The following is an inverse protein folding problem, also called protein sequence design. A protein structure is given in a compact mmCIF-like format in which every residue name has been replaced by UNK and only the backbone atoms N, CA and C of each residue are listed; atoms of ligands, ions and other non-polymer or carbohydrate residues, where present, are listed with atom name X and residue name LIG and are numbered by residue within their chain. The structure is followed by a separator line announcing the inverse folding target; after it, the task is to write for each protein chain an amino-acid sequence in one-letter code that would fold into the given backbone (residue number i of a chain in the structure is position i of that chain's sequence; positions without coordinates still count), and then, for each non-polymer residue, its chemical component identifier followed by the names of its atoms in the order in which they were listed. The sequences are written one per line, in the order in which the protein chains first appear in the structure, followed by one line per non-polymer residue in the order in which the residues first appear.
data_IF_912992394673
#
_entry.id   IF_912992394673
#
_cell.length_a   1.000
_cell.length_b   1.000
_cell.length_c   1.000
_cell.angle_alpha   90.00
_cell.angle_beta   90.00
_cell.angle_gamma   90.00
#
_symmetry.space_group_name_H-M   'P 1'
#
loop_
_entity.id
_entity.type
_entity.pdbx_description
1 polymer ?
#
# COMPACT_ATOMS: atom_id res chain seq x y z
N UNK A 1 -42.35 -48.12 -32.85
CA UNK A 1 -41.10 -48.04 -32.56
C UNK A 1 -40.18 -46.77 -33.15
N UNK A 2 -40.40 -46.68 -34.24
CA UNK A 2 -39.57 -45.19 -35.08
C UNK A 2 -40.20 -44.23 -35.43
N UNK A 3 -41.37 -43.76 -35.16
CA UNK A 3 -42.63 -42.87 -34.97
C UNK A 3 -42.12 -42.23 -33.55
N UNK A 4 -42.19 -42.75 -32.38
CA UNK A 4 -41.85 -43.07 -31.04
C UNK A 4 -40.37 -42.62 -31.10
N UNK A 5 -39.62 -42.77 -31.30
CA UNK A 5 -38.10 -42.55 -31.28
C UNK A 5 -37.88 -41.40 -31.78
N UNK A 6 -38.30 -40.89 -32.95
CA UNK A 6 -38.43 -39.24 -33.83
C UNK A 6 -39.09 -38.39 -32.56
N UNK A 7 -39.87 -38.78 -32.24
CA UNK A 7 -40.72 -37.49 -31.34
C UNK A 7 -39.54 -37.68 -29.92
N UNK A 8 -39.46 -38.61 -29.22
CA UNK A 8 -38.00 -38.89 -28.36
C UNK A 8 -37.28 -37.83 -28.37
N UNK A 9 -36.33 -38.29 -29.85
CA UNK A 9 -35.59 -37.35 -30.02
C UNK A 9 -35.23 -36.14 -30.39
N UNK A 10 -36.91 -35.29 -30.78
CA UNK A 10 -37.06 -34.08 -31.04
C UNK A 10 -37.20 -33.03 -29.65
N UNK A 11 -38.19 -34.14 -28.69
CA UNK A 11 -38.25 -33.59 -27.36
C UNK A 11 -36.67 -33.14 -26.62
N UNK A 12 -35.88 -34.11 -26.81
CA UNK A 12 -34.32 -34.43 -26.24
C UNK A 12 -33.41 -32.77 -27.05
N UNK A 13 -33.70 -32.49 -28.26
CA UNK A 13 -33.00 -31.89 -29.04
C UNK A 13 -33.77 -30.58 -28.42
N UNK A 14 -35.05 -30.17 -28.30
CA UNK A 14 -36.14 -29.10 -27.37
C UNK A 14 -35.20 -28.85 -26.39
N UNK A 15 -35.10 -29.48 -25.73
CA UNK A 15 -34.67 -29.66 -23.97
C UNK A 15 -33.24 -29.03 -24.06
N UNK A 16 -32.70 -29.26 -24.85
CA UNK A 16 -31.20 -29.01 -24.91
C UNK A 16 -30.87 -27.68 -25.63
N UNK A 17 -31.83 -26.67 -26.19
CA UNK A 17 -31.97 -26.19 -26.92
C UNK A 17 -32.59 -24.88 -25.87
N UNK A 18 -33.45 -24.98 -24.30
CA UNK A 18 -33.81 -24.50 -23.43
C UNK A 18 -32.85 -23.97 -22.86
N UNK A 19 -31.39 -25.18 -22.70
CA UNK A 19 -30.60 -25.04 -21.42
C UNK A 19 -29.92 -23.97 -21.15
N UNK A 20 -29.56 -23.30 -22.39
CA UNK A 20 -28.51 -22.78 -22.64
C UNK A 20 -28.78 -21.06 -23.35
N UNK A 21 -29.02 -20.15 -22.50
CA UNK A 21 -29.09 -19.11 -22.69
C UNK A 21 -27.42 -19.05 -22.13
N UNK A 22 -26.52 -19.29 -23.08
CA UNK A 22 -25.25 -18.68 -22.70
C UNK A 22 -25.49 -16.95 -23.63
N UNK A 23 -25.18 -16.11 -22.33
CA UNK A 23 -24.64 -14.77 -22.65
C UNK A 23 -25.67 -13.81 -21.09
N UNK A 24 -24.67 -12.85 -21.47
CA UNK A 24 -25.10 -11.62 -20.21
C UNK A 24 -26.63 -11.48 -19.93
N UNK A 25 -26.72 -11.83 -18.53
CA UNK A 25 -28.43 -11.53 -18.94
C UNK A 25 -28.86 -9.93 -19.27
N UNK A 26 -27.74 -9.10 -18.79
CA UNK A 26 -27.94 -7.44 -19.73
C UNK A 26 -27.89 -7.70 -20.86
N UNK A 27 -29.48 -6.82 -21.53
CA UNK A 27 -28.90 -6.13 -23.16
C UNK A 27 -28.35 -5.36 -23.06
N UNK A 28 -28.14 -4.47 -22.22
CA UNK A 28 -27.07 -3.30 -21.87
C UNK A 28 -26.16 -3.20 -20.83
N UNK A 29 -24.73 -2.93 -20.56
CA UNK A 29 -24.18 -2.34 -19.39
C UNK A 29 -23.83 -1.17 -19.97
N UNK A 30 -24.04 -0.19 -19.05
CA UNK A 30 -22.84 1.08 -19.27
C UNK A 30 -22.07 0.79 -17.85
N UNK A 31 -20.81 1.33 -17.80
CA UNK A 31 -19.79 1.96 -17.51
C UNK A 31 -19.94 3.27 -16.77
N UNK A 32 -19.93 3.77 -15.77
CA UNK A 32 -19.63 5.50 -15.58
C UNK A 32 -18.26 5.13 -14.13
N UNK A 33 -17.78 6.19 -14.14
CA UNK A 33 -17.08 6.65 -13.12
C UNK A 33 -17.31 7.47 -12.09
N UNK A 34 -16.89 7.23 -10.95
CA UNK A 34 -16.88 7.87 -9.59
C UNK A 34 -16.03 7.79 -8.69
N UNK A 35 -15.30 8.87 -8.69
CA UNK A 35 -13.71 8.94 -7.43
C UNK A 35 -14.42 8.89 -6.12
N UNK A 36 -15.44 9.40 -6.05
CA UNK A 36 -15.66 9.44 -4.81
C UNK A 36 -16.15 8.69 -4.15
N UNK A 37 -16.13 7.76 -2.76
CA UNK A 37 -16.45 6.76 -3.04
C UNK A 37 -18.03 6.93 -1.73
N UNK A 38 -18.42 7.70 -1.07
CA UNK A 38 -19.71 8.00 -0.74
C UNK A 38 -20.50 8.81 -1.53
N UNK A 39 -20.11 9.17 -2.95
CA UNK A 39 -21.23 9.82 -3.93
C UNK A 39 -21.88 7.81 -4.47
N UNK A 40 -20.08 7.12 -4.66
CA UNK A 40 -20.86 5.72 -5.29
C UNK A 40 -21.64 5.00 -4.67
N UNK A 41 -21.66 4.60 -3.56
CA UNK A 41 -22.25 4.30 -2.43
C UNK A 41 -23.82 4.90 -2.32
N UNK A 42 -23.78 6.06 -1.99
CA UNK A 42 -25.35 6.50 -2.41
C UNK A 42 -25.56 6.16 -3.85
N UNK A 43 -25.32 6.34 -5.41
CA UNK A 43 -25.79 6.26 -6.08
C UNK A 43 -26.20 5.06 -5.89
N UNK A 44 -24.96 3.42 -5.63
CA UNK A 44 -26.07 2.08 -5.46
C UNK A 44 -27.41 2.28 -4.35
N UNK A 45 -27.48 2.87 -3.26
CA UNK A 45 -28.00 2.90 -2.34
C UNK A 45 -29.79 3.07 -3.01
N UNK A 46 -29.63 4.45 -3.95
CA UNK A 46 -30.42 4.82 -4.63
C UNK A 46 -31.01 4.20 -6.00
N UNK A 47 -30.60 3.12 -6.37
CA UNK A 47 -30.52 2.55 -7.27
C UNK A 47 -30.19 2.97 -8.86
N UNK A 48 -29.38 4.08 -8.69
CA UNK A 48 -28.29 4.93 -9.83
C UNK A 48 -27.75 4.17 -10.70
N UNK A 49 -26.85 3.04 -9.67
CA UNK A 49 -25.88 2.30 -10.24
C UNK A 49 -26.27 0.88 -9.20
N UNK A 50 -26.34 -0.11 -10.50
CA UNK A 50 -26.78 -1.26 -10.21
C UNK A 50 -25.19 -1.98 -8.90
N UNK A 51 -24.46 -1.75 -9.38
CA UNK A 51 -23.12 -1.89 -8.88
C UNK A 51 -22.03 -1.40 -8.89
N UNK A 52 -21.29 -1.01 -8.06
CA UNK A 52 -20.22 -0.26 -7.47
C UNK A 52 -18.69 -1.07 -7.38
N UNK A 53 -18.10 -0.58 -8.39
CA UNK A 53 -16.87 -1.79 -8.25
C UNK A 53 -15.18 -1.10 -7.82
N UNK A 54 -15.96 0.01 -7.24
CA UNK A 54 -14.43 0.79 -6.51
C UNK A 54 -14.08 -0.11 -5.10
N UNK A 55 -13.14 0.19 -5.02
CA UNK A 55 -12.35 -0.19 -3.51
C UNK A 55 -13.03 0.80 -2.38
N UNK A 56 -13.89 0.24 -1.46
CA UNK A 56 -14.34 1.64 -0.28
C UNK A 56 -13.80 1.24 0.68
N UNK A 57 -13.27 2.16 1.68
CA UNK A 57 -12.52 2.19 3.03
C UNK A 57 -13.40 1.82 3.76
N UNK A 58 -13.08 0.81 5.17
CA UNK A 58 -14.22 0.49 5.99
C UNK A 58 -14.88 1.91 7.13
N UNK A 59 -14.23 2.98 6.70
CA UNK A 59 -14.01 4.08 7.60
C UNK A 59 -15.33 5.26 6.55
N UNK A 60 -14.98 5.25 5.40
CA UNK A 60 -16.40 5.49 4.84
C UNK A 60 -17.56 4.43 4.84
N UNK A 61 -17.54 3.37 4.64
CA UNK A 61 -18.78 2.23 4.81
C UNK A 61 -19.36 2.58 6.14
N UNK A 62 -18.43 2.30 6.87
CA UNK A 62 -19.44 2.52 8.60
C UNK A 62 -19.63 3.68 8.65
N UNK A 63 -19.18 5.00 7.91
CA UNK A 63 -20.09 6.25 8.24
C UNK A 63 -20.71 6.71 7.65
N UNK A 64 -21.61 5.80 6.69
CA UNK A 64 -22.66 5.62 6.60
C UNK A 64 -23.84 5.61 7.24
N UNK A 65 -24.93 6.40 7.10
CA UNK A 65 -26.11 6.11 7.76
C UNK A 65 -26.68 4.99 8.02
N UNK A 66 -27.36 4.46 8.74
CA UNK A 66 -27.86 2.93 8.31
C UNK A 66 -28.89 2.46 7.54
N UNK A 67 -29.75 3.84 7.25
CA UNK A 67 -30.95 3.55 6.15
C UNK A 67 -30.27 3.43 4.78
N UNK A 68 -28.86 4.07 4.84
CA UNK A 68 -27.94 4.06 3.22
C UNK A 68 -27.21 2.08 3.25
N UNK A 69 -26.49 2.30 4.58
CA UNK A 69 -25.86 1.04 4.49
C UNK A 69 -27.22 -0.36 4.36
N UNK A 70 -28.54 0.04 4.76
CA UNK A 70 -29.32 -1.68 4.84
C UNK A 70 -29.70 -1.81 3.12
N UNK A 71 -29.68 -1.13 2.76
CA UNK A 71 -29.97 -0.88 0.96
C UNK A 71 -28.39 -1.54 0.04
N UNK A 72 -27.37 -1.36 0.59
CA UNK A 72 -26.31 -1.57 0.37
C UNK A 72 -25.55 -3.67 0.88
N UNK A 73 -25.78 -4.28 -0.11
CA UNK A 73 -24.60 -5.46 -0.31
C UNK A 73 -23.52 -5.59 -0.87
N UNK A 74 -22.70 -5.28 0.42
CA UNK A 74 -20.98 -5.07 0.31
C UNK A 74 -20.49 -6.38 0.30
N UNK A 75 -19.30 -7.03 -0.48
CA UNK A 75 -18.45 -7.94 -0.53
C UNK A 75 -17.45 -7.40 -0.37
N UNK A 76 -16.64 -8.21 0.41
CA UNK A 76 -14.95 -7.81 0.96
C UNK A 76 -14.18 -8.84 -0.20
N UNK A 77 -13.36 -8.49 -0.60
CA UNK A 77 -12.35 -9.46 -1.42
C UNK A 77 -11.00 -9.24 -0.85
N UNK A 78 -9.96 -9.87 -0.72
CA UNK A 78 -8.39 -9.35 -0.85
C UNK A 78 -7.82 -9.10 -2.75
N UNK A 79 -8.21 -7.51 -2.82
CA UNK A 79 -8.30 -6.96 -3.74
C UNK A 79 -6.57 -5.90 -4.48
N UNK A 80 -6.17 -5.93 -3.10
CA UNK A 80 -5.12 -4.45 -3.09
C UNK A 80 -4.22 -5.25 -1.90
N UNK A 81 -3.55 -4.08 -1.72
CA UNK A 81 -2.39 -4.00 -0.84
C UNK A 81 -1.52 -2.65 -0.65
N UNK A 82 -1.27 -1.89 0.63
CA UNK A 82 -0.83 -1.07 0.63
C UNK A 82 0.66 -1.17 1.25
N UNK A 83 1.71 -0.03 0.88
CA UNK A 83 3.02 -0.57 1.26
C UNK A 83 3.43 1.21 1.17
N UNK A 84 4.44 1.42 1.76
CA UNK A 84 5.93 2.32 2.11
C UNK A 84 6.87 2.30 0.74
N UNK A 85 6.65 2.23 -0.29
CA UNK A 85 7.67 2.62 -1.31
C UNK A 85 9.17 3.20 -0.49
N UNK A 86 10.37 3.00 -0.71
CA UNK A 86 11.74 3.91 0.14
C UNK A 86 12.61 3.93 -0.76
N UNK A 87 13.17 4.99 -1.43
CA UNK A 87 14.33 5.63 -1.96
C UNK A 87 15.44 4.99 -1.69
N UNK A 88 16.19 3.80 -1.73
CA UNK A 88 17.45 3.17 -1.01
C UNK A 88 18.61 4.46 -1.57
N UNK A 89 18.57 4.69 -2.53
CA UNK A 89 19.93 5.20 -3.25
C UNK A 89 20.94 6.17 -2.38
N UNK A 90 22.13 6.06 -2.85
CA UNK A 90 23.10 5.25 -3.19
C UNK A 90 22.94 3.84 -3.06
N UNK A 91 22.19 2.99 -1.86
CA UNK A 91 22.33 1.46 -1.02
C UNK A 91 23.87 1.24 -1.10
N UNK A 92 24.83 2.27 -0.60
CA UNK A 92 26.10 1.78 -0.14
C UNK A 92 26.16 2.59 0.98
N UNK A 93 27.45 2.59 1.06
CA UNK A 93 28.19 3.76 2.35
C UNK A 93 29.14 4.53 1.18
N UNK A 94 29.10 5.96 1.69
CA UNK A 94 28.69 6.09 2.72
C UNK A 94 27.09 7.23 2.92
N UNK A 95 26.75 6.70 2.17
CA UNK A 95 24.92 6.80 2.38
C UNK A 95 24.88 8.03 1.79
N UNK A 96 25.51 8.97 1.24
CA UNK A 96 25.37 10.17 0.72
C UNK A 96 24.56 10.42 -0.87
N UNK A 97 24.09 10.49 -1.02
CA UNK A 97 23.20 11.24 -2.07
C UNK A 97 24.13 12.84 -2.83
N UNK A 98 24.09 12.95 -3.96
CA UNK A 98 24.91 13.77 -4.41
C UNK A 98 23.58 14.45 -5.49
N UNK A 99 23.23 15.49 -5.64
CA UNK A 99 22.47 15.73 -7.09
C UNK A 99 22.22 17.57 -7.33
N UNK A 100 21.81 18.29 -7.89
CA UNK A 100 21.96 19.79 -7.97
C UNK A 100 21.70 20.70 -7.34
N UNK A 101 20.52 20.02 -5.87
CA UNK A 101 20.56 20.50 -4.80
C UNK A 101 21.78 20.98 -4.02
N UNK A 102 22.88 19.62 -3.80
CA UNK A 102 23.62 19.90 -3.30
C UNK A 102 23.94 18.06 -2.38
N UNK A 103 24.40 18.12 -1.34
CA UNK A 103 24.65 16.48 -0.75
C UNK A 103 24.22 16.12 0.30
N UNK A 104 22.87 15.06 0.51
CA UNK A 104 22.15 14.81 1.39
C UNK A 104 22.44 13.24 2.30
N UNK A 105 22.27 13.22 3.16
CA UNK A 105 22.56 11.82 3.92
C UNK A 105 21.22 10.98 3.64
N UNK A 106 21.13 10.19 3.10
CA UNK A 106 19.55 9.10 3.06
C UNK A 106 20.02 7.72 4.29
N UNK A 107 19.32 8.19 5.50
CA UNK A 107 19.60 7.07 5.94
C UNK A 107 18.31 6.08 5.57
N UNK A 108 17.40 5.74 4.41
CA UNK A 108 17.42 4.84 3.80
C UNK A 108 18.37 3.80 2.89
N UNK A 109 18.88 4.71 2.83
CA UNK A 109 20.43 4.01 2.03
C UNK A 109 21.12 2.82 2.85
N UNK A 110 20.88 2.39 4.21
CA UNK A 110 21.29 2.02 5.21
C UNK A 110 20.26 0.65 5.22
N UNK A 111 20.68 -0.82 4.84
CA UNK A 111 19.54 -1.57 4.76
C UNK A 111 19.09 -1.68 6.30
N UNK A 112 19.77 -1.63 7.16
CA UNK A 112 19.05 -1.78 8.70
C UNK A 112 17.95 -0.67 9.13
N UNK A 113 18.44 0.45 8.30
CA UNK A 113 17.21 1.17 9.24
C UNK A 113 15.91 0.70 8.02
N UNK A 114 15.80 0.47 6.91
CA UNK A 114 14.73 -0.27 6.51
C UNK A 114 14.49 -1.08 6.44
N UNK A 115 14.71 -2.03 7.41
CA UNK A 115 14.63 -3.54 8.16
C UNK A 115 14.17 -2.94 9.49
N UNK A 116 14.46 -2.06 9.70
CA UNK A 116 13.73 -1.46 11.29
C UNK A 116 12.69 -0.86 11.26
N UNK A 117 12.34 -0.53 10.20
CA UNK A 117 10.61 0.27 10.17
C UNK A 117 9.59 -0.98 10.01
N UNK A 118 9.97 -2.24 9.45
CA UNK A 118 8.94 -3.44 10.31
C UNK A 118 8.84 -3.78 11.44
N UNK A 119 9.73 -3.38 12.35
CA UNK A 119 9.11 -3.00 14.14
C UNK A 119 8.82 -1.53 14.47
N UNK A 120 9.01 -1.00 13.24
CA UNK A 120 8.33 0.66 13.61
C UNK A 120 7.06 1.10 13.44
N UNK A 121 6.39 0.62 12.54
CA UNK A 121 5.38 0.52 12.67
C UNK A 121 4.40 -0.46 12.50
N UNK A 122 3.30 -0.24 13.64
CA UNK A 122 2.14 -1.10 13.89
C UNK A 122 1.36 -1.45 12.87
N UNK A 123 1.41 -2.39 12.13
CA UNK A 123 0.63 -3.01 11.36
C UNK A 123 -1.14 -2.68 11.60
N UNK A 124 -1.10 -3.51 13.19
CA UNK A 124 -2.06 -3.61 14.24
C UNK A 124 -3.06 -2.36 14.02
N UNK A 125 -2.23 -1.26 14.61
CA UNK A 125 -2.77 0.13 14.68
C UNK A 125 -3.37 0.43 13.37
N UNK A 126 -2.49 0.64 12.39
CA UNK A 126 -3.23 0.56 11.10
C UNK A 126 -4.36 0.03 10.36
N UNK A 127 -4.45 -1.29 10.61
CA UNK A 127 -5.58 -1.63 10.64
C UNK A 127 -6.89 -1.59 11.42
N UNK A 128 -6.74 -1.86 12.99
CA UNK A 128 -7.45 -1.13 13.70
C UNK A 128 -8.09 0.45 13.91
N UNK A 129 -7.39 1.50 13.94
CA UNK A 129 -7.22 2.64 14.18
C UNK A 129 -7.82 2.92 12.61
N UNK A 130 -6.95 2.97 11.57
CA UNK A 130 -7.04 3.77 10.34
C UNK A 130 -7.73 3.21 9.13
N UNK A 131 -7.82 1.66 9.15
CA UNK A 131 -9.19 1.00 8.24
C UNK A 131 -9.89 0.54 8.80
N UNK A 132 -10.09 0.77 10.28
CA UNK A 132 -11.52 -0.04 11.16
C UNK A 132 -12.03 -1.32 10.89
N UNK A 133 -10.71 -2.17 11.16
CA UNK A 133 -10.53 -3.51 11.05
C UNK A 133 -10.99 -4.24 9.56
N UNK A 134 -10.54 -3.52 8.47
CA UNK A 134 -11.27 -3.75 7.20
C UNK A 134 -10.01 -4.41 6.67
N UNK A 135 -8.79 -4.15 7.44
CA UNK A 135 -7.73 -5.24 6.70
C UNK A 135 -6.82 -5.71 7.01
N UNK A 136 -5.49 -6.60 6.84
CA UNK A 136 -5.21 -7.40 6.94
C UNK A 136 -3.45 -7.23 7.46
N UNK A 137 -2.83 -7.31 8.45
CA UNK A 137 -1.19 -7.46 8.23
C UNK A 137 -0.29 -8.09 7.66
N UNK A 138 0.12 -7.60 6.27
CA UNK A 138 0.84 -7.98 5.63
C UNK A 138 2.73 -8.01 5.97
N UNK A 139 3.41 -8.90 5.75
CA UNK A 139 4.48 -9.10 5.93
C UNK A 139 5.52 -9.54 4.85
N UNK A 140 4.84 -9.46 3.91
CA UNK A 140 5.64 -9.85 2.50
C UNK A 140 4.83 -9.27 1.26
N UNK A 141 5.15 -9.47 -0.18
CA UNK A 141 4.40 -9.14 -1.12
C UNK A 141 2.88 -10.36 -1.45
N UNK A 142 2.62 -11.21 -1.04
CA UNK A 142 1.60 -11.80 -1.50
C UNK A 142 0.43 -11.44 -0.05
N UNK A 143 -0.37 -11.31 -1.31
CA UNK A 143 -1.97 -10.96 -0.43
C UNK A 143 -2.38 -11.96 0.13
N UNK A 144 -2.95 -11.36 1.60
CA UNK A 144 -3.51 -13.12 2.43
C UNK A 144 -4.68 -13.30 2.08
N UNK A 145 -4.74 -14.48 2.32
CA UNK A 145 -6.27 -15.41 1.62
C UNK A 145 -5.91 -16.09 -0.15
N UNK A 146 -4.90 -15.41 -0.67
CA UNK A 146 -4.28 -16.37 -1.90
C UNK A 146 -3.72 -18.00 -1.26
N UNK A 147 -3.96 -18.80 -2.20
CA UNK A 147 -3.09 -19.72 -1.83
C UNK A 147 -1.67 -19.73 -1.63
N UNK A 148 -1.09 -18.62 -2.63
CA UNK A 148 0.36 -18.94 -2.14
C UNK A 148 1.25 -18.21 -1.03
N UNK A 149 -0.20 -17.45 -0.32
CA UNK A 149 0.35 -16.24 0.94
C UNK A 149 0.63 -17.22 2.11
N UNK A 150 0.71 -18.48 2.44
CA UNK A 150 0.86 -19.27 3.70
C UNK A 150 2.49 -19.25 3.43
N UNK A 151 3.00 -19.83 2.22
CA UNK A 151 4.50 -20.38 1.93
C UNK A 151 5.25 -19.15 2.71
N UNK A 152 4.95 -17.87 2.31
CA UNK A 152 6.00 -16.76 2.47
C UNK A 152 5.35 -15.74 3.53
N UNK A 153 3.94 -16.36 4.98
CA UNK A 153 3.98 -16.08 6.07
C UNK A 153 4.88 -16.38 6.89
N UNK A 154 5.60 -18.52 6.45
CA UNK A 154 5.88 -18.81 6.86
C UNK A 154 7.70 -18.40 6.70
N UNK A 155 7.74 -17.62 5.63
CA UNK A 155 8.96 -17.15 6.02
C UNK A 155 9.18 -15.68 6.83
N UNK A 156 7.93 -15.34 6.61
CA UNK A 156 8.13 -13.48 7.26
C UNK A 156 8.01 -14.22 9.02
N UNK A 157 7.73 -15.01 9.39
CA UNK A 157 7.55 -15.65 10.77
C UNK A 157 9.00 -15.43 11.27
N UNK A 158 10.00 -15.97 10.34
CA UNK A 158 11.52 -16.48 10.86
C UNK A 158 12.48 -15.16 10.99
N UNK A 159 11.37 -13.75 10.43
CA UNK A 159 12.29 -12.42 11.17
C UNK A 159 11.86 -12.07 11.57
N UNK A 160 10.44 -12.36 12.80
CA UNK A 160 9.97 -12.29 14.44
C UNK A 160 9.13 -10.87 14.09
N UNK A 161 8.63 -10.38 13.27
CA UNK A 161 7.63 -9.46 12.91
C UNK A 161 6.43 -10.22 13.35
N UNK A 162 5.34 -8.65 13.78
CA UNK A 162 4.36 -9.19 14.57
C UNK A 162 3.64 -7.89 14.44
N UNK A 163 2.18 -8.23 14.11
CA UNK A 163 1.05 -7.06 13.76
C UNK A 163 1.58 -6.02 14.79
N UNK A 164 1.84 -5.80 16.16
CA UNK A 164 2.14 -4.98 17.03
C UNK A 164 3.32 -4.09 16.48
N UNK A 165 3.99 -4.89 15.91
CA UNK A 165 5.83 -4.14 16.00
C UNK A 165 6.62 -4.31 17.00
N UNK A 166 7.34 -3.73 17.33
CA UNK A 166 8.13 -3.73 18.44
C UNK A 166 9.09 -2.20 18.14
N UNK A 167 8.51 -1.36 18.94
CA UNK A 167 8.79 0.37 18.78
C UNK A 167 10.35 0.64 19.56
N UNK A 168 10.23 -0.13 20.58
CA UNK A 168 11.59 0.32 21.32
C UNK A 168 12.72 -0.46 20.65
N UNK A 169 12.47 -1.93 20.16
CA UNK A 169 13.67 -2.32 19.16
C UNK A 169 13.96 -1.41 18.36
N UNK A 170 12.59 -0.94 17.54
CA UNK A 170 13.12 0.03 16.30
C UNK A 170 14.05 0.96 15.89
N UNK A 171 13.77 1.35 17.45
CA UNK A 171 14.38 3.20 18.07
C UNK A 171 15.45 2.61 18.05
N UNK A 172 15.85 1.37 18.56
CA UNK A 172 17.25 0.92 19.29
C UNK A 172 18.08 0.72 17.82
N UNK A 173 17.29 -0.60 16.87
CA UNK A 173 18.13 -0.93 15.68
C UNK A 173 18.45 0.27 14.63
N UNK A 174 17.90 1.62 14.50
CA UNK A 174 18.28 3.06 13.76
C UNK A 174 18.74 3.63 14.53
N UNK A 175 18.76 3.46 15.93
CA UNK A 175 19.69 4.69 16.52
C UNK A 175 21.40 4.17 16.24
N UNK A 176 21.72 2.50 16.38
CA UNK A 176 22.54 2.05 16.36
C UNK A 176 22.90 2.04 15.11
N UNK A 177 22.47 1.98 13.58
CA UNK A 177 22.59 1.66 12.10
C UNK A 177 23.25 3.24 11.81
N UNK A 178 22.28 4.41 12.53
CA UNK A 178 22.86 5.66 12.64
C UNK A 178 24.09 5.98 12.91
N UNK A 179 24.66 5.88 14.29
CA UNK A 179 26.20 5.46 14.84
C UNK A 179 27.19 5.20 14.32
N UNK A 180 26.90 3.53 13.77
CA UNK A 180 27.89 2.94 12.93
C UNK A 180 28.53 3.96 11.55
N UNK A 181 26.98 4.60 10.91
CA UNK A 181 27.41 5.57 9.53
C UNK A 181 27.95 6.72 10.62
N UNK A 182 27.71 7.19 11.39
CA UNK A 182 28.60 8.51 11.98
C UNK A 182 29.81 8.04 12.01
N UNK A 183 30.23 6.75 12.06
CA UNK A 183 32.00 6.47 12.65
C UNK A 183 32.61 6.04 11.15
N UNK A 184 31.98 6.35 9.65
CA UNK A 184 32.02 6.20 8.59
C UNK A 184 33.39 7.56 8.31
N UNK A 185 34.44 7.19 7.51
CA UNK A 185 35.48 8.60 7.59
C UNK A 185 35.00 9.23 7.26
N UNK A 186 33.77 9.55 5.75
CA UNK A 186 33.48 10.24 5.13
C UNK A 186 32.21 11.27 5.82
N UNK A 187 31.23 10.86 7.04
CA UNK A 187 30.80 11.11 7.43
C UNK A 187 30.97 11.42 9.39
N UNK A 188 32.20 10.92 9.60
CA UNK A 188 33.03 11.65 10.71
C UNK A 188 32.92 13.03 10.72
N UNK A 189 32.15 13.41 12.27
CA UNK A 189 31.87 14.79 12.43
C UNK A 189 30.76 15.57 11.58
N UNK A 190 30.57 15.15 10.83
CA UNK A 190 29.22 15.65 9.86
C UNK A 190 28.01 15.23 10.05
N UNK A 191 27.69 13.78 10.57
CA UNK A 191 27.02 12.98 11.13
C UNK A 191 26.61 13.11 12.39
N UNK A 192 25.35 14.03 13.02
CA UNK A 192 25.67 14.10 14.36
C UNK A 192 24.55 13.78 14.84
N UNK A 193 24.04 12.94 15.88
CA UNK A 193 22.84 13.85 16.87
C UNK A 193 22.92 15.24 17.89
N UNK A 194 21.87 15.63 17.67
CA UNK A 194 22.03 17.16 18.72
C UNK A 194 20.29 16.90 18.85
N UNK A 195 20.52 16.80 20.74
CA UNK A 195 19.06 17.09 20.61
C UNK A 195 18.35 15.44 20.36
N UNK A 196 17.40 15.96 20.27
CA UNK A 196 15.96 15.21 19.47
C UNK A 196 16.21 14.03 18.20
N UNK A 197 17.29 15.30 17.32
CA UNK A 197 17.36 14.89 16.11
C UNK A 197 18.50 14.27 15.21
N UNK A 198 19.12 13.73 14.09
CA UNK A 198 19.91 13.95 13.69
C UNK A 198 20.13 14.86 12.66
N UNK A 199 21.52 15.38 12.22
CA UNK A 199 22.12 16.26 11.27
C UNK A 199 23.01 15.71 10.48
N UNK A 200 23.01 16.18 8.83
CA UNK A 200 24.35 15.99 8.32
C UNK A 200 24.54 17.46 8.22
N UNK A 201 26.11 17.55 7.99
CA UNK A 201 26.96 19.15 7.51
C UNK A 201 25.88 20.04 8.26
N UNK A 202 25.48 20.01 9.76
CA UNK A 202 24.94 21.23 10.56
C UNK A 202 23.39 21.21 9.78
N UNK A 203 22.87 20.73 9.05
CA UNK A 203 21.54 20.34 7.90
C UNK A 203 20.72 19.43 9.01
N UNK A 204 19.49 19.49 9.49
CA UNK A 204 18.67 17.96 9.54
C UNK A 204 18.76 17.37 8.89
N UNK A 205 18.82 16.04 9.02
CA UNK A 205 18.64 14.55 8.35
C UNK A 205 17.51 14.52 8.10
N UNK A 206 16.46 14.81 6.65
CA UNK A 206 15.21 15.03 6.56
C UNK A 206 14.41 14.05 5.50
N UNK A 207 13.40 13.24 5.83
CA UNK A 207 13.17 12.72 4.58
C UNK A 207 11.78 13.03 4.04
N UNK A 208 12.14 13.54 2.76
CA UNK A 208 10.71 13.85 1.50
C UNK A 208 9.50 12.35 1.75
N UNK A 209 8.94 12.63 2.46
CA UNK A 209 7.43 11.56 2.05
C UNK A 209 6.31 11.82 1.42
N UNK A 210 6.25 11.36 0.21
CA UNK A 210 4.84 11.33 -0.49
C UNK A 210 3.58 11.30 0.03
N UNK A 211 3.01 11.95 0.25
CA UNK A 211 1.60 11.34 1.22
C UNK A 211 0.27 11.79 0.35
N UNK A 212 -0.29 10.23 -0.15
CA UNK A 212 -1.61 10.69 -1.38
C UNK A 212 -2.80 11.01 -0.21
N UNK A 213 -3.05 12.56 -0.84
CA UNK A 213 -3.66 13.34 -0.56
C UNK A 213 -5.82 12.50 -0.87
N UNK A 214 -5.68 12.06 -2.26
CA UNK A 214 -6.57 11.66 -2.91
C UNK A 214 -6.99 10.49 -2.27
N UNK A 215 -6.71 9.88 -0.97
CA UNK A 215 -7.12 8.96 -0.10
C UNK A 215 -7.15 9.17 1.58
N UNK A 216 -7.96 10.26 1.51
CA UNK A 216 -7.82 11.32 3.22
C UNK A 216 -8.03 10.09 4.00
N UNK A 217 -8.78 8.95 3.99
CA UNK A 217 -8.96 8.02 5.10
C UNK A 217 -7.82 6.83 5.49
N UNK A 218 -7.57 6.77 4.39
CA UNK A 218 -6.61 5.46 4.75
C UNK A 218 -5.28 6.14 4.40
N UNK A 219 -4.74 6.44 3.53
CA UNK A 219 -3.17 6.63 3.08
C UNK A 219 -2.55 8.30 3.65
N UNK A 220 -3.61 8.69 4.09
CA UNK A 220 -2.88 10.52 4.30
C UNK A 220 -2.88 9.71 5.79
N UNK A 221 -3.87 9.46 6.41
CA UNK A 221 -3.88 9.00 8.15
C UNK A 221 -2.87 8.10 8.34
N UNK A 222 -2.22 7.09 7.13
CA UNK A 222 -0.93 6.43 7.37
C UNK A 222 0.46 7.03 7.04
N UNK A 223 0.40 8.14 5.93
CA UNK A 223 1.26 8.80 5.83
C UNK A 223 1.98 10.17 7.20
N UNK A 224 0.84 10.39 8.32
CA UNK A 224 1.00 11.31 9.16
C UNK A 224 1.54 10.13 9.98
N UNK A 225 0.92 8.89 10.69
CA UNK A 225 1.28 8.24 11.63
C UNK A 225 2.68 7.57 11.44
N UNK A 226 3.36 7.28 10.16
CA UNK A 226 4.41 6.73 9.94
C UNK A 226 5.75 7.83 10.02
N UNK A 227 5.08 8.93 9.41
CA UNK A 227 5.61 9.84 9.57
C UNK A 227 6.21 10.72 10.96
N UNK A 228 5.34 10.60 12.16
CA UNK A 228 5.66 10.51 13.56
C UNK A 228 6.52 9.03 14.02
N UNK A 229 6.20 8.20 13.88
CA UNK A 229 7.34 6.80 14.13
C UNK A 229 8.50 7.33 14.01
N UNK A 230 8.80 8.17 12.54
CA UNK A 230 10.10 8.33 12.09
C UNK A 230 10.49 9.21 12.83
N UNK A 231 9.70 10.48 13.38
CA UNK A 231 10.43 11.41 14.16
C UNK A 231 10.74 11.29 15.54
N UNK A 232 10.08 9.94 15.98
CA UNK A 232 10.93 9.36 17.15
C UNK A 232 12.04 8.99 17.40
N UNK A 233 12.32 8.56 16.09
CA UNK A 233 13.93 8.09 15.61
C UNK A 233 14.87 8.79 15.24
N UNK A 234 14.24 10.40 15.47
CA UNK A 234 15.54 11.36 15.59
C UNK A 234 15.63 11.69 13.98
N UNK A 235 14.88 11.15 12.81
CA UNK A 235 15.18 11.83 11.42
C UNK A 235 13.55 12.60 11.00
N UNK A 236 14.10 13.94 10.59
CA UNK A 236 12.55 14.85 10.42
C UNK A 236 12.40 14.31 8.95
N UNK A 237 10.60 14.06 8.54
CA UNK A 237 10.02 14.09 7.70
C UNK A 237 9.40 15.28 7.27
N UNK A 238 9.47 15.17 6.08
CA UNK A 238 9.19 16.65 5.36
C UNK A 238 7.79 15.90 4.41
N UNK A 239 6.88 16.24 4.96
CA UNK A 239 5.13 15.33 4.49
C UNK A 239 5.21 16.18 3.22
N UNK A 240 5.67 15.82 2.37
CA UNK A 240 4.66 16.47 0.69
C UNK A 240 3.46 15.88 0.43
N UNK A 241 2.62 16.32 0.52
CA UNK A 241 0.68 16.03 0.82
C UNK A 241 0.23 16.56 -0.76
N UNK A 242 0.47 15.21 -1.47
CA UNK A 242 0.18 15.77 -2.86
C UNK A 242 -0.83 14.31 -3.31
N UNK A 243 -1.42 14.81 -4.70
CA UNK A 243 -2.21 13.62 -5.07
C UNK A 243 -1.75 12.70 -6.06
N UNK A 244 -2.22 11.93 -6.36
CA UNK A 244 -1.86 10.30 -6.84
C UNK A 244 -0.88 10.34 -8.08
N UNK A 245 -1.41 11.02 -9.24
CA UNK A 245 -1.09 11.76 -9.76
C UNK A 245 0.49 12.45 -10.05
N UNK A 246 0.76 12.99 -9.31
CA UNK A 246 2.08 14.23 -9.02
C UNK A 246 2.62 12.89 -8.12
N UNK A 247 2.30 12.11 -7.00
CA UNK A 247 3.09 11.31 -6.35
C UNK A 247 3.93 10.24 -7.64
N UNK A 248 3.28 9.92 -8.32
CA UNK A 248 3.45 8.77 -9.32
C UNK A 248 4.64 9.32 -10.77
N UNK A 249 4.09 10.23 -11.11
CA UNK A 249 4.81 11.60 -12.08
C UNK A 249 6.97 11.48 -11.15
N UNK A 250 6.55 11.62 -9.76
CA UNK A 250 7.84 11.77 -9.16
C UNK A 250 8.43 10.44 -8.70
N UNK A 251 7.71 9.56 -8.74
CA UNK A 251 8.49 8.29 -8.13
C UNK A 251 8.48 7.32 -9.22
N UNK A 252 7.87 7.89 -10.45
CA UNK A 252 8.37 6.55 -11.38
C UNK A 252 9.06 7.64 -12.71
N UNK A 253 8.73 8.56 -12.71
CA UNK A 253 9.34 9.39 -14.05
C UNK A 253 10.36 10.43 -13.72
N UNK A 254 11.28 10.08 -12.69
CA UNK A 254 12.50 10.67 -12.02
C UNK A 254 13.49 9.65 -11.92
N UNK A 255 15.21 10.06 -11.70
CA UNK A 255 15.50 8.94 -11.59
C UNK A 255 15.83 8.66 -9.55
N UNK A 256 15.71 7.95 -9.50
CA UNK A 256 16.35 7.47 -7.34
C UNK A 256 17.48 8.53 -6.91
N UNK A 257 18.23 8.98 -7.89
CA UNK A 257 19.85 9.97 -7.80
C UNK A 257 19.16 11.28 -7.94
N UNK A 258 17.67 11.55 -7.94
CA UNK A 258 17.79 13.05 -7.96
C UNK A 258 17.01 13.38 -6.65
N UNK A 259 16.98 12.23 -5.92
CA UNK A 259 16.24 12.51 -4.48
C UNK A 259 15.51 13.29 -4.35
N UNK A 260 13.90 12.98 -5.35
CA UNK A 260 13.21 14.33 -5.33
C UNK A 260 11.90 13.69 -4.39
N UNK A 261 12.35 11.95 -3.99
CA UNK A 261 11.58 11.62 -2.64
C UNK A 261 12.68 10.38 -1.74
N UNK A 262 12.15 10.54 -1.07
CA UNK A 262 12.52 9.66 -0.19
C UNK A 262 11.60 8.26 0.43
N UNK A 263 10.40 8.00 0.63
CA UNK A 263 9.29 7.57 0.76
C UNK A 263 7.96 7.88 0.29
N UNK A 264 7.09 7.04 -0.17
CA UNK A 264 6.01 7.42 -0.73
C UNK A 264 5.16 6.07 0.09
N UNK A 265 3.48 6.39 0.08
CA UNK A 265 2.53 5.61 0.21
C UNK A 265 1.85 4.96 -0.98
N UNK A 266 2.66 4.10 -1.21
CA UNK A 266 2.07 3.02 -2.40
C UNK A 266 0.51 2.29 -1.73
N UNK A 267 0.17 1.81 -3.54
CA UNK A 267 -1.03 0.99 -3.33
C UNK A 267 -1.33 -0.05 -4.64
N UNK A 268 -1.21 -1.04 -4.13
CA UNK A 268 -1.25 -2.11 -5.39
C UNK A 268 -2.71 -3.02 -5.49
N UNK A 269 -3.05 -2.85 -6.90
CA UNK A 269 -4.09 -3.60 -6.52
C UNK A 269 -3.78 -5.39 -7.13
N UNK A 270 -4.40 -6.08 -6.73
CA UNK A 270 -4.12 -7.20 -7.10
C UNK A 270 -5.34 -8.58 -8.01
N UNK A 271 -5.05 -9.23 -8.58
CA UNK A 271 -5.62 -9.76 -9.40
C UNK A 271 -5.77 -10.83 -8.87
N UNK A 272 -6.79 -11.84 -9.15
CA UNK A 272 -7.14 -13.36 -8.43
C UNK A 272 -5.80 -14.42 -9.43
N UNK A 273 -5.46 -13.76 -10.44
CA UNK A 273 -4.76 -14.56 -11.21
C UNK A 273 -3.21 -14.13 -11.55
N UNK A 274 -2.47 -12.50 -10.70
CA UNK A 274 -1.73 -12.28 -11.37
C UNK A 274 -0.76 -12.03 -9.61
N UNK A 275 0.75 -12.76 -9.54
CA UNK A 275 1.33 -12.59 -8.63
C UNK A 275 2.04 -10.95 -9.25
N UNK A 276 2.10 -10.03 -8.55
CA UNK A 276 2.54 -8.69 -8.67
C UNK A 276 4.25 -8.73 -8.58
N UNK A 277 4.83 -10.20 -8.19
CA UNK A 277 6.12 -10.01 -8.02
C UNK A 277 6.96 -9.51 -8.81
N UNK A 278 6.97 -9.72 -10.24
CA UNK A 278 7.80 -9.48 -11.74
C UNK A 278 7.77 -7.54 -11.35
N UNK A 279 6.23 -7.47 -10.92
CA UNK A 279 6.16 -5.94 -11.79
C UNK A 279 6.82 -4.94 -10.70
N UNK A 280 6.16 -5.67 -9.13
CA UNK A 280 6.87 -4.89 -7.79
C UNK A 280 8.10 -4.71 -7.69
N UNK A 281 8.89 -6.32 -7.74
CA UNK A 281 10.27 -6.18 -7.77
C UNK A 281 11.00 -5.51 -9.21
N UNK A 282 10.53 -5.38 -10.16
CA UNK A 282 10.65 -4.41 -11.53
C UNK A 282 11.00 -2.64 -11.31
N UNK A 283 9.64 -2.45 -10.38
CA UNK A 283 9.60 -1.12 -10.15
C UNK A 283 10.66 -0.86 -8.56
N UNK A 284 11.13 -1.26 -8.28
CA UNK A 284 11.43 -1.16 -6.75
C UNK A 284 13.13 -1.08 -6.93
N UNK A 285 13.80 -1.64 -8.12
CA UNK A 285 15.06 -1.75 -8.50
C UNK A 285 15.84 -0.76 -10.28
#
# INVERSE_FOLDING_TARGET
MKKVLGVALIIMLAVFSLAAQKGPIADKVQFGFKMQEEIGLKDAAEGITDVFLWGVTGPTFNGLDKATRDKIEAYSVPSGSWSLELNPYPNKAPYIVKNNEGQFFNPFAIQKVRYALNFLVSRKYIVDEILAGTGSPMYNMATPGWPSSYKYELLSSKFGFTAEGNEKKALKDIEDAMKEASNLPELKGKLVRKSDFWYYNNQPVTLKFLIRVDDPNGRLRVGEYVSNQIEKAGIKVDRLKWERAKCINVTRGTNPSDYQWSMYTEGWGSGEFYSYWDQISCQMY
#
